data_IF_525057238571
#
_entry.id   IF_525057238571
#
_cell.length_a   1.000
_cell.length_b   1.000
_cell.length_c   1.000
_cell.angle_alpha   90.00
_cell.angle_beta   90.00
_cell.angle_gamma   90.00
#
_symmetry.space_group_name_H-M   'P 1'
#
loop_
_entity.id
_entity.type
_entity.pdbx_description
1 polymer ?
#
# COMPACT_ATOMS: atom_id res chain seq x y z
N UNK A 1 4.21 -12.96 -12.35
CA UNK A 1 3.47 -11.70 -13.43
C UNK A 1 3.77 -10.94 -12.01
N UNK A 2 4.34 -9.09 -12.15
CA UNK A 2 4.28 -8.23 -11.21
C UNK A 2 2.95 -8.20 -10.97
N UNK A 3 2.26 -8.66 -9.78
CA UNK A 3 1.33 -7.60 -9.44
C UNK A 3 1.07 -6.61 -8.88
N UNK A 4 -0.04 -5.53 -9.15
CA UNK A 4 -0.11 -4.29 -8.32
C UNK A 4 -0.26 -4.22 -6.97
N UNK A 5 0.66 -3.50 -6.71
CA UNK A 5 0.58 -2.92 -4.51
C UNK A 5 -0.87 -1.92 -4.81
N UNK A 6 -1.23 -1.19 -5.35
CA UNK A 6 -2.08 -0.65 -5.57
C UNK A 6 -2.86 -0.28 -6.70
N UNK A 7 -4.16 0.36 -6.94
CA UNK A 7 -4.59 0.99 -8.09
C UNK A 7 -5.58 1.66 -7.68
N UNK A 8 -5.97 3.13 -8.31
CA UNK A 8 -6.27 4.26 -8.29
C UNK A 8 -6.23 4.65 -9.08
N UNK A 9 -6.65 6.69 -8.87
CA UNK A 9 -6.39 7.26 -9.73
C UNK A 9 -5.09 8.59 -9.35
N UNK A 10 -4.50 9.19 -10.48
CA UNK A 10 -3.44 10.20 -10.03
C UNK A 10 -4.17 11.29 -10.27
N UNK A 11 -4.50 12.41 -9.62
CA UNK A 11 -5.50 13.15 -9.96
C UNK A 11 -4.68 14.78 -9.65
N UNK A 12 -4.77 15.67 -10.61
CA UNK A 12 -4.41 17.32 -10.25
C UNK A 12 -5.27 18.15 -10.92
N UNK A 13 -5.84 18.68 -10.02
CA UNK A 13 -7.11 20.00 -10.80
C UNK A 13 -8.09 18.94 -10.99
N UNK A 14 -8.46 19.49 -12.85
CA UNK A 14 -9.40 18.57 -12.84
C UNK A 14 -8.86 17.69 -13.76
N UNK A 15 -7.59 17.14 -13.83
CA UNK A 15 -7.27 16.12 -14.47
C UNK A 15 -7.02 14.84 -13.71
N UNK A 16 -7.85 13.60 -14.36
CA UNK A 16 -7.53 12.31 -13.66
C UNK A 16 -7.02 11.19 -14.42
N UNK A 17 -6.31 10.71 -14.43
CA UNK A 17 -5.99 9.22 -14.61
C UNK A 17 -5.15 8.45 -14.07
N UNK A 18 -6.38 7.01 -14.79
CA UNK A 18 -6.35 5.78 -13.97
C UNK A 18 -4.73 5.62 -14.01
N UNK A 19 -4.26 4.97 -13.13
CA UNK A 19 -2.67 4.24 -12.53
C UNK A 19 -2.97 3.22 -12.26
N UNK A 20 -2.12 2.52 -11.92
CA UNK A 20 -1.24 1.23 -11.25
C UNK A 20 0.10 1.72 -10.45
N UNK A 21 -0.01 1.16 -9.16
CA UNK A 21 1.58 1.12 -8.44
C UNK A 21 2.14 0.09 -8.51
N UNK A 22 3.17 0.04 -9.31
CA UNK A 22 3.88 -1.23 -8.87
C UNK A 22 5.40 -0.77 -8.03
N UNK A 23 5.94 -2.11 -7.43
CA UNK A 23 7.33 -1.92 -6.69
C UNK A 23 8.61 -1.41 -7.76
N UNK A 24 9.14 -0.34 -7.49
CA UNK A 24 10.17 -0.21 -8.21
C UNK A 24 11.89 -0.97 -7.51
N UNK A 25 11.23 -1.88 -6.48
CA UNK A 25 12.21 -2.58 -5.99
C UNK A 25 11.85 -4.46 -5.97
N UNK A 26 12.79 -5.25 -5.90
CA UNK A 26 12.33 -6.40 -5.76
C UNK A 26 13.17 -6.48 -4.37
N UNK A 27 12.63 -6.95 -3.56
CA UNK A 27 13.42 -7.62 -2.05
C UNK A 27 13.43 -9.25 -2.20
N UNK A 28 14.50 -9.64 -1.97
CA UNK A 28 14.86 -11.19 -2.24
C UNK A 28 15.52 -11.07 -0.57
N UNK A 29 14.60 -11.55 0.47
CA UNK A 29 14.43 -11.98 1.70
C UNK A 29 14.02 -13.41 1.58
N UNK A 30 15.40 -14.34 2.50
CA UNK A 30 15.47 -15.32 2.24
C UNK A 30 14.23 -16.14 2.98
N UNK A 31 13.69 -16.60 3.25
CA UNK A 31 12.63 -17.74 3.64
C UNK A 31 12.96 -19.10 4.17
N UNK A 32 12.81 -18.81 5.39
CA UNK A 32 13.01 -20.27 5.99
C UNK A 32 11.85 -20.85 6.74
N UNK A 33 11.92 -22.42 5.97
CA UNK A 33 10.87 -23.32 6.59
C UNK A 33 10.91 -23.63 7.32
N UNK A 34 9.82 -23.85 8.32
CA UNK A 34 10.03 -24.39 10.19
C UNK A 34 10.12 -25.96 10.02
N UNK A 35 11.11 -26.92 10.45
CA UNK A 35 11.36 -27.94 10.05
C UNK A 35 11.32 -28.56 11.67
N UNK A 36 10.73 -29.82 11.69
CA UNK A 36 11.15 -30.50 13.07
C UNK A 36 12.54 -30.77 12.77
N UNK A 37 12.89 -30.63 14.26
CA UNK A 37 14.59 -30.69 14.58
C UNK A 37 14.90 -32.64 14.26
N UNK A 38 13.58 -33.27 14.68
CA UNK A 38 13.67 -34.67 15.25
C UNK A 38 13.82 -35.82 14.01
N UNK A 39 12.76 -34.95 12.83
CA UNK A 39 12.61 -35.86 11.71
C UNK A 39 12.70 -34.97 10.55
N UNK A 40 12.92 -33.59 10.30
CA UNK A 40 13.55 -32.50 9.08
C UNK A 40 11.91 -32.47 8.26
N UNK A 41 10.99 -32.76 8.78
CA UNK A 41 9.58 -32.47 8.24
C UNK A 41 8.57 -31.29 8.51
N UNK A 42 8.36 -30.55 7.64
CA UNK A 42 7.61 -29.29 8.21
C UNK A 42 6.89 -29.08 8.85
N UNK A 43 6.60 -27.96 9.65
CA UNK A 43 5.83 -27.91 10.74
C UNK A 43 4.19 -27.26 10.13
N UNK A 44 3.01 -27.76 10.83
CA UNK A 44 1.86 -27.25 10.82
C UNK A 44 1.17 -26.16 11.73
N UNK A 45 0.84 -24.94 11.41
CA UNK A 45 0.43 -24.53 12.06
C UNK A 45 -1.38 -24.14 12.59
N UNK A 46 -2.12 -24.66 13.53
CA UNK A 46 -3.54 -24.51 13.60
C UNK A 46 -3.87 -23.28 14.78
N UNK A 47 -5.13 -23.05 14.44
CA UNK A 47 -5.46 -21.83 15.04
C UNK A 47 -6.48 -22.78 16.09
N UNK A 48 -6.27 -22.36 16.99
CA UNK A 48 -7.39 -23.00 18.24
C UNK A 48 -7.85 -22.19 18.90
N UNK A 49 -9.20 -22.32 19.79
CA UNK A 49 -9.65 -21.34 20.52
C UNK A 49 -9.09 -21.47 22.31
N UNK A 50 -8.10 -20.65 23.24
CA UNK A 50 -7.46 -20.48 24.24
C UNK A 50 -8.27 -21.21 25.31
N UNK A 51 -9.70 -20.78 25.09
CA UNK A 51 -10.54 -21.67 26.36
C UNK A 51 -10.98 -22.98 26.34
N UNK A 52 -11.33 -23.17 24.58
CA UNK A 52 -11.75 -24.95 24.42
C UNK A 52 -11.18 -25.78 24.07
N UNK A 53 -9.56 -25.13 23.12
CA UNK A 53 -8.62 -25.89 22.92
C UNK A 53 -8.97 -26.18 21.23
N UNK A 54 -10.37 -26.12 20.78
CA UNK A 54 -10.50 -26.20 19.47
C UNK A 54 -10.55 -25.62 18.12
N UNK A 55 -9.93 -26.30 17.51
CA UNK A 55 -9.62 -25.67 15.77
C UNK A 55 -10.80 -24.54 15.36
N UNK A 56 -10.24 -23.10 15.05
CA UNK A 56 -11.54 -21.88 14.43
C UNK A 56 -10.84 -21.99 13.05
N UNK A 57 -12.28 -22.03 12.33
CA UNK A 57 -12.11 -21.63 11.04
C UNK A 57 -11.79 -20.20 10.46
N UNK A 58 -10.76 -19.87 9.67
CA UNK A 58 -10.95 -18.53 9.03
C UNK A 58 -11.76 -17.17 9.46
N UNK A 59 -13.37 -18.20 8.59
CA UNK A 59 -14.45 -16.92 8.88
C UNK A 59 -15.34 -16.92 10.21
N UNK A 60 -14.52 -17.46 10.97
CA UNK A 60 -15.12 -17.47 12.58
C UNK A 60 -13.88 -16.17 13.36
N UNK A 61 -13.15 -16.28 12.67
CA UNK A 61 -12.48 -15.14 13.44
C UNK A 61 -12.39 -13.80 13.10
N UNK A 62 -12.32 -12.99 14.43
CA UNK A 62 -12.43 -11.42 14.05
C UNK A 62 -11.14 -11.00 15.00
N UNK A 63 -10.84 -9.75 14.29
CA UNK A 63 -10.03 -9.06 14.70
C UNK A 63 -10.40 -7.96 15.76
N UNK A 64 -9.85 -7.92 17.01
CA UNK A 64 -9.89 -7.05 18.12
C UNK A 64 -8.94 -5.94 18.23
N UNK A 65 -9.18 -5.12 18.76
CA UNK A 65 -7.75 -4.38 19.49
C UNK A 65 -8.42 -4.22 21.29
N UNK A 66 -7.23 -4.40 21.66
CA UNK A 66 -6.95 -4.16 23.74
C UNK A 66 -6.67 -3.02 23.70
N UNK A 67 -8.18 -2.13 24.33
CA UNK A 67 -8.05 -0.58 24.94
C UNK A 67 -7.66 -0.95 26.40
N UNK A 68 -7.87 -1.91 27.04
CA UNK A 68 -7.97 -1.64 28.54
C UNK A 68 -7.25 -3.41 28.92
N UNK A 69 -7.21 -3.63 29.96
CA UNK A 69 -6.56 -5.02 30.11
C UNK A 69 -7.86 -6.05 30.05
N UNK A 70 -7.76 -7.21 29.16
CA UNK A 70 -9.11 -7.56 29.25
C UNK A 70 -10.45 -7.53 28.72
N UNK A 71 -10.14 -6.05 28.21
CA UNK A 71 -11.33 -5.39 27.18
C UNK A 71 -10.73 -4.94 25.73
N UNK A 72 -11.74 -5.48 25.03
CA UNK A 72 -11.58 -5.62 23.22
C UNK A 72 -12.59 -5.12 22.72
N UNK A 73 -12.43 -4.13 21.53
CA UNK A 73 -13.19 -3.66 20.75
C UNK A 73 -12.81 -4.75 19.41
N UNK A 74 -13.49 -5.20 19.10
CA UNK A 74 -14.00 -5.46 17.94
C UNK A 74 -13.81 -4.75 16.80
N UNK A 75 -13.39 -4.82 15.61
CA UNK A 75 -13.15 -3.85 14.34
C UNK A 75 -13.29 -4.40 13.21
N UNK A 76 -14.35 -3.99 12.71
CA UNK A 76 -14.83 -4.29 11.36
C UNK A 76 -13.99 -3.67 10.42
N UNK A 77 -14.00 -4.38 8.96
CA UNK A 77 -13.71 -3.82 7.55
C UNK A 77 -14.17 -2.20 7.55
N UNK A 78 -15.40 -2.38 7.60
CA UNK A 78 -16.02 -1.26 7.77
C UNK A 78 -15.79 0.32 8.55
N UNK A 79 -15.78 -0.33 9.72
CA UNK A 79 -15.52 0.63 11.17
C UNK A 79 -13.39 1.08 10.32
N UNK A 80 -12.48 0.87 9.80
CA UNK A 80 -11.44 0.44 9.27
C UNK A 80 -11.68 1.47 8.64
N UNK A 81 -12.81 1.52 7.33
CA UNK A 81 -13.19 2.28 6.26
C UNK A 81 -13.42 3.54 6.22
N UNK A 82 -14.22 3.77 7.38
CA UNK A 82 -14.97 4.92 8.02
C UNK A 82 -14.24 6.14 8.36
N UNK A 83 -13.03 5.40 9.36
CA UNK A 83 -11.86 5.78 10.33
C UNK A 83 -10.90 6.81 9.11
N UNK A 84 -11.07 6.22 8.34
CA UNK A 84 -9.69 6.52 7.00
C UNK A 84 -9.68 7.77 6.41
N UNK A 85 -8.91 7.99 5.78
CA UNK A 85 -9.04 9.68 5.06
C UNK A 85 -9.92 9.94 3.98
N UNK A 86 -10.62 10.25 3.48
CA UNK A 86 -11.62 10.07 2.01
C UNK A 86 -10.57 9.83 0.47
N UNK A 87 -9.12 10.55 1.27
CA UNK A 87 -8.15 10.09 -0.49
C UNK A 87 -8.36 8.21 -0.71
N UNK A 88 -8.47 7.28 -0.41
CA UNK A 88 -8.03 6.29 -0.17
C UNK A 88 -7.25 5.67 -1.41
N UNK A 89 -8.49 6.40 -2.74
CA UNK A 89 -7.83 5.76 -3.91
C UNK A 89 -6.97 6.72 -5.22
N UNK A 90 -6.57 7.60 -4.83
CA UNK A 90 -5.94 8.89 -5.35
C UNK A 90 -4.72 9.01 -4.57
N UNK A 91 -3.91 9.27 -5.80
CA UNK A 91 -2.73 9.96 -5.43
C UNK A 91 -2.61 11.62 -6.01
N UNK A 92 -3.33 12.33 -5.08
CA UNK A 92 -3.90 13.87 -5.36
C UNK A 92 -2.29 14.68 -5.08
N UNK A 93 -1.90 15.57 -6.29
CA UNK A 93 -0.55 16.32 -6.56
C UNK A 93 -1.39 17.54 -6.37
N UNK A 94 -0.63 18.11 -4.79
CA UNK A 94 -1.08 19.30 -4.04
C UNK A 94 -0.02 20.13 -4.52
N UNK A 95 1.40 19.86 -5.27
CA UNK A 95 1.74 20.94 -6.01
C UNK A 95 2.71 20.59 -6.93
N UNK A 96 3.63 21.35 -7.53
CA UNK A 96 4.83 21.12 -8.44
C UNK A 96 5.69 22.33 -8.01
N UNK A 97 7.31 21.58 -7.69
CA UNK A 97 8.28 21.73 -7.72
C UNK A 97 9.74 21.35 -7.86
N UNK A 98 10.53 22.34 -8.11
CA UNK A 98 11.80 22.16 -8.84
C UNK A 98 12.13 20.70 -8.32
N UNK A 99 12.45 19.30 -9.00
CA UNK A 99 13.26 18.44 -8.84
C UNK A 99 14.13 18.53 -7.92
N UNK A 100 15.48 19.53 -8.17
CA UNK A 100 16.48 19.80 -7.26
C UNK A 100 15.52 20.30 -6.16
N UNK A 101 14.59 20.58 -5.75
CA UNK A 101 14.62 21.09 -4.51
C UNK A 101 14.30 20.20 -3.37
N UNK A 102 14.10 18.51 -4.16
CA UNK A 102 13.98 17.36 -2.87
C UNK A 102 15.32 17.09 -2.58
N UNK A 103 15.60 16.77 -1.50
CA UNK A 103 17.08 16.02 -1.71
C UNK A 103 17.03 14.63 -1.89
N UNK A 104 17.53 13.98 -2.19
CA UNK A 104 17.77 12.37 -2.35
C UNK A 104 17.64 11.83 -1.35
N UNK A 105 17.61 12.08 -0.07
CA UNK A 105 17.59 11.76 1.25
C UNK A 105 16.52 11.51 1.66
N UNK A 106 15.43 12.52 0.85
CA UNK A 106 14.50 12.27 1.76
C UNK A 106 13.53 10.87 0.92
N UNK A 107 14.14 10.23 -0.36
CA UNK A 107 13.56 9.01 -0.88
C UNK A 107 13.63 7.72 -0.35
N UNK A 108 12.18 6.74 0.21
CA UNK A 108 12.87 5.64 0.84
C UNK A 108 12.67 4.64 0.05
N UNK A 109 11.56 4.38 -0.51
CA UNK A 109 11.44 3.44 -1.57
C UNK A 109 10.97 3.47 -2.79
N UNK A 110 11.09 3.37 -4.13
CA UNK A 110 11.16 3.07 -5.31
C UNK A 110 9.79 2.94 -5.92
N UNK A 111 8.44 3.16 -6.33
CA UNK A 111 7.61 2.55 -6.84
C UNK A 111 7.24 3.29 -8.61
N UNK A 112 6.64 2.15 -9.15
CA UNK A 112 6.55 2.88 -10.31
C UNK A 112 5.47 3.18 -10.70
N UNK A 113 4.26 3.99 -11.31
CA UNK A 113 3.17 4.65 -11.15
C UNK A 113 3.00 4.10 -13.15
N UNK A 114 2.02 3.65 -13.28
CA UNK A 114 1.62 2.61 -15.05
C UNK A 114 0.27 3.40 -14.93
N UNK A 115 0.16 3.77 -16.29
CA UNK A 115 -0.87 4.05 -16.71
C UNK A 115 -2.18 2.80 -16.75
N UNK A 116 -3.35 3.44 -16.41
CA UNK A 116 -4.63 2.16 -17.08
C UNK A 116 -4.27 2.26 -18.17
N UNK A 117 -5.54 0.97 -18.79
CA UNK A 117 -6.05 1.21 -19.82
C UNK A 117 -6.72 2.21 -20.74
N UNK A 118 -6.15 3.29 -21.89
CA UNK A 118 -6.90 4.37 -22.07
C UNK A 118 -6.04 5.29 -21.90
N UNK A 119 -5.95 5.24 -20.44
CA UNK A 119 -5.22 7.24 -20.03
C UNK A 119 -3.79 6.84 -20.32
N UNK A 120 -3.30 6.16 -21.55
CA UNK A 120 -1.53 6.94 -21.48
C UNK A 120 -1.67 8.28 -22.57
N UNK A 121 -2.49 8.75 -23.30
CA UNK A 121 -2.48 9.79 -23.96
C UNK A 121 -1.88 11.29 -22.42
N UNK A 122 -3.19 10.70 -21.44
CA UNK A 122 -3.01 11.79 -19.97
C UNK A 122 -2.05 11.48 -19.23
N UNK A 123 -1.38 10.34 -19.19
CA UNK A 123 -0.36 10.05 -18.23
C UNK A 123 0.97 10.33 -19.30
N UNK A 124 1.16 10.40 -20.37
CA UNK A 124 2.21 10.50 -21.00
C UNK A 124 2.48 12.41 -21.25
N UNK A 125 1.19 12.74 -21.91
CA UNK A 125 1.19 14.64 -21.60
C UNK A 125 2.13 14.92 -19.68
N UNK A 126 1.49 14.46 -19.21
CA UNK A 126 2.37 14.76 -17.84
C UNK A 126 3.49 14.81 -17.42
N UNK A 127 3.89 13.12 -17.49
CA UNK A 127 5.15 12.97 -17.40
C UNK A 127 6.31 13.22 -18.55
N UNK A 128 5.86 14.19 -19.71
CA UNK A 128 6.65 14.89 -20.35
C UNK A 128 6.61 16.38 -20.74
N UNK A 129 5.40 16.72 -19.60
CA UNK A 129 5.68 18.04 -19.20
C UNK A 129 6.50 18.45 -17.81
N UNK A 130 6.32 16.95 -17.10
CA UNK A 130 7.20 17.30 -15.51
C UNK A 130 8.98 17.67 -16.14
N UNK A 131 9.16 16.23 -17.62
CA UNK A 131 10.46 16.23 -17.73
C UNK A 131 10.95 17.28 -18.47
N UNK A 132 10.33 18.23 -19.13
CA UNK A 132 10.47 19.07 -19.93
C UNK A 132 10.85 20.21 -18.89
N UNK A 133 9.51 20.71 -17.70
CA UNK A 133 9.92 22.09 -16.87
C UNK A 133 10.87 21.36 -15.83
N UNK A 134 11.60 20.17 -16.00
CA UNK A 134 12.29 20.08 -14.45
C UNK A 134 11.46 20.05 -12.96
N UNK A 135 10.39 19.85 -13.41
CA UNK A 135 9.27 19.65 -11.99
C UNK A 135 8.67 18.37 -11.66
N UNK A 136 8.38 18.51 -10.32
CA UNK A 136 8.14 17.22 -9.87
C UNK A 136 6.59 17.35 -8.71
N UNK A 137 5.47 16.74 -9.16
CA UNK A 137 4.85 16.94 -8.12
C UNK A 137 4.91 16.42 -6.45
N UNK A 138 3.98 17.08 -5.77
CA UNK A 138 4.11 16.61 -4.52
C UNK A 138 2.60 16.43 -4.36
N UNK A 139 2.61 14.80 -3.92
CA UNK A 139 1.38 13.98 -4.06
C UNK A 139 0.90 13.55 -2.28
N UNK A 140 0.02 13.70 -1.77
CA UNK A 140 -0.36 12.25 -0.91
C UNK A 140 -1.11 11.09 -1.66
N UNK A 141 -1.07 10.24 -0.97
CA UNK A 141 -1.37 8.95 -1.09
C UNK A 141 -1.75 7.81 -0.11
N UNK A 142 -2.63 6.83 -0.02
CA UNK A 142 -3.24 6.47 0.82
C UNK A 142 -2.83 5.00 0.47
N UNK A 143 -1.92 3.76 0.94
CA UNK A 143 -1.24 2.85 0.27
C UNK A 143 -1.45 1.90 1.79
N UNK A 144 -2.59 0.63 1.56
CA UNK A 144 -2.95 0.22 2.58
C UNK A 144 -4.07 0.94 3.85
N UNK A 145 -3.34 0.97 4.33
CA UNK A 145 -3.80 1.99 5.93
C UNK A 145 -3.27 2.91 6.15
N UNK A 146 -2.24 3.11 5.23
CA UNK A 146 -1.26 4.71 5.58
C UNK A 146 -0.90 5.35 4.84
N UNK A 147 -1.59 6.90 4.93
CA UNK A 147 -1.00 7.86 3.96
C UNK A 147 0.38 8.19 4.23
N UNK A 148 1.13 8.42 2.65
CA UNK A 148 2.47 8.67 2.89
C UNK A 148 2.64 9.72 1.57
N UNK A 149 3.35 11.09 2.62
CA UNK A 149 3.94 12.17 1.04
C UNK A 149 4.88 11.24 -0.26
N UNK A 150 4.44 11.58 -1.01
CA UNK A 150 5.35 10.83 -2.06
C UNK A 150 5.68 12.36 -3.46
N UNK A 151 6.64 11.95 -4.06
CA UNK A 151 7.09 12.49 -5.29
C UNK A 151 6.39 12.01 -6.77
N UNK A 152 5.71 12.60 -7.44
CA UNK A 152 5.59 11.67 -9.26
C UNK A 152 6.00 12.68 -9.94
#
# INVERSE_FOLDING_TARGET
MARPIWTGTLSFGLLNVPVSLMSGERKVDLQFRMLDSRDRKPIRFERVNADTGEEVPWKDIVKAYEYDKGSYVVLEEGDIRSAAPESHEAVEVESFVDAAQIDPRYYEKPYLLVPGKKAEKGYVLLRETLRSTGKVGIARVVVRTREYLCAV
#
